data_IF_958923503443
#
_entry.id   IF_958923503443
#
_cell.length_a   1.000
_cell.length_b   1.000
_cell.length_c   1.000
_cell.angle_alpha   90.00
_cell.angle_beta   90.00
_cell.angle_gamma   90.00
#
_symmetry.space_group_name_H-M   'P 1'
#
loop_
_entity.id
_entity.type
_entity.pdbx_description
1 polymer ?
#
# COMPACT_ATOMS: atom_id res chain seq x y z
N UNK A 1 7.15 11.38 18.03
CA UNK A 1 7.38 11.31 16.41
C UNK A 1 6.45 10.70 15.63
N UNK A 2 6.34 11.32 14.54
CA UNK A 2 4.98 11.05 13.40
C UNK A 2 6.00 9.61 12.73
N UNK A 3 4.47 8.59 12.67
CA UNK A 3 5.14 7.49 11.71
C UNK A 3 4.59 7.49 10.46
N UNK A 4 5.49 7.37 9.49
CA UNK A 4 5.53 7.78 8.22
C UNK A 4 5.49 6.23 8.07
N UNK A 5 3.92 5.55 7.31
CA UNK A 5 3.77 4.53 7.18
C UNK A 5 4.67 3.80 5.72
N UNK A 6 4.55 4.83 4.79
CA UNK A 6 5.19 4.31 3.92
C UNK A 6 6.56 5.40 3.45
N UNK A 7 7.48 5.48 4.60
CA UNK A 7 8.91 6.14 4.46
C UNK A 7 10.07 5.27 3.86
N UNK A 8 9.47 3.63 3.81
CA UNK A 8 10.64 2.90 3.28
C UNK A 8 9.99 2.17 1.80
N UNK A 9 9.06 2.89 1.12
CA UNK A 9 8.59 2.73 -0.32
C UNK A 9 10.09 2.89 -1.22
N UNK A 10 10.50 3.96 -1.10
CA UNK A 10 12.15 4.35 -1.38
C UNK A 10 13.51 2.86 -1.49
N UNK A 11 13.34 2.50 0.01
CA UNK A 11 14.39 0.92 0.16
C UNK A 11 13.43 -0.17 -0.95
N UNK A 12 12.32 -0.05 -0.92
CA UNK A 12 11.87 -1.10 -1.55
C UNK A 12 12.26 -1.17 -3.52
N UNK A 13 11.54 0.31 -3.47
CA UNK A 13 12.22 0.17 -5.58
C UNK A 13 13.75 0.43 -5.80
N UNK A 14 14.63 0.71 -4.59
CA UNK A 14 15.71 0.33 -4.76
C UNK A 14 16.45 -0.94 -4.99
N UNK A 15 16.10 -1.95 -3.78
CA UNK A 15 16.25 -3.76 -3.64
C UNK A 15 15.96 -3.83 -5.45
N UNK A 16 14.60 -3.63 -6.26
CA UNK A 16 14.30 -4.20 -7.43
C UNK A 16 14.81 -3.31 -8.22
N UNK A 17 15.63 -2.73 -8.33
CA UNK A 17 15.92 -1.88 -9.48
C UNK A 17 15.12 -0.63 -10.20
N UNK A 18 13.99 -0.28 -9.48
CA UNK A 18 12.82 0.58 -9.75
C UNK A 18 13.17 2.08 -9.87
N UNK A 19 12.72 2.61 -10.65
CA UNK A 19 12.75 4.08 -10.31
C UNK A 19 12.08 4.46 -9.60
N UNK A 20 12.46 5.61 -8.65
CA UNK A 20 11.95 6.26 -7.49
C UNK A 20 12.33 7.73 -7.80
N UNK A 21 10.89 8.42 -7.55
CA UNK A 21 11.22 10.13 -7.49
C UNK A 21 10.58 10.90 -6.19
N UNK A 22 11.67 11.03 -5.28
CA UNK A 22 11.74 11.41 -4.48
C UNK A 22 10.16 12.81 -3.85
N UNK A 23 10.72 13.42 -5.03
CA UNK A 23 9.80 15.06 -5.27
C UNK A 23 8.40 14.34 -6.06
N UNK A 24 8.29 13.31 -6.45
CA UNK A 24 6.84 12.44 -7.10
C UNK A 24 6.74 11.41 -6.47
N UNK A 25 7.21 10.88 -5.01
CA UNK A 25 6.55 9.37 -4.92
C UNK A 25 5.25 8.90 -5.43
N UNK A 26 5.28 7.13 -5.81
CA UNK A 26 4.11 6.70 -5.24
C UNK A 26 2.40 6.78 -5.09
N UNK A 27 1.47 7.51 -5.43
CA UNK A 27 0.58 7.63 -4.42
C UNK A 27 -0.04 6.47 -3.96
N UNK A 28 -0.02 6.18 -2.70
CA UNK A 28 -0.78 5.16 -1.92
C UNK A 28 -1.88 5.44 -0.39
N UNK A 29 -2.54 5.29 -0.58
CA UNK A 29 -2.89 5.58 0.81
C UNK A 29 -3.96 4.37 1.37
N UNK A 30 -3.75 4.41 3.10
CA UNK A 30 -4.81 3.26 3.46
C UNK A 30 -5.91 3.54 3.66
N UNK A 31 -6.45 2.78 3.05
CA UNK A 31 -8.68 2.87 3.26
C UNK A 31 -8.70 1.66 4.32
N UNK A 32 -9.99 1.87 4.99
CA UNK A 32 -10.46 1.23 5.58
C UNK A 32 -12.35 0.72 5.23
N UNK A 33 -12.59 -0.76 5.05
CA UNK A 33 -13.95 -0.66 4.08
C UNK A 33 -14.13 -1.58 5.34
N UNK A 34 -16.18 -1.26 5.98
CA UNK A 34 -16.72 -1.94 6.69
C UNK A 34 -17.72 -2.87 5.85
N UNK A 35 -17.63 -4.37 5.93
CA UNK A 35 -18.22 -5.29 5.37
C UNK A 35 -19.62 -5.35 6.11
N UNK A 36 -20.22 -5.83 4.87
CA UNK A 36 -21.90 -6.01 5.35
C UNK A 36 -22.21 -6.70 7.02
N UNK A 37 -21.19 -7.69 6.85
CA UNK A 37 -21.22 -8.36 8.87
C UNK A 37 -20.60 -7.34 9.73
N UNK A 38 -19.95 -6.19 9.05
CA UNK A 38 -19.69 -5.08 10.60
C UNK A 38 -18.12 -5.23 10.73
N UNK A 39 -17.47 -6.14 9.94
CA UNK A 39 -16.03 -6.43 10.30
C UNK A 39 -15.38 -5.39 9.85
N UNK A 40 -14.31 -4.86 9.89
CA UNK A 40 -13.39 -3.79 9.61
C UNK A 40 -11.99 -4.39 8.71
N UNK A 41 -12.17 -3.78 7.39
CA UNK A 41 -10.94 -4.73 6.50
C UNK A 41 -10.29 -3.24 6.42
N UNK A 42 -8.52 -3.36 6.62
CA UNK A 42 -8.22 -2.28 5.60
C UNK A 42 -7.28 -2.37 4.58
N UNK A 43 -6.87 -1.68 3.42
CA UNK A 43 -6.59 -1.92 2.61
C UNK A 43 -5.33 -0.57 2.35
N UNK A 44 -4.25 -0.88 1.91
CA UNK A 44 -3.66 -0.19 0.65
C UNK A 44 -3.98 0.17 -0.96
N UNK A 45 -4.48 1.54 -1.74
CA UNK A 45 -4.91 1.62 -2.67
C UNK A 45 -3.56 2.58 -3.15
N UNK A 46 -3.39 1.97 -4.26
CA UNK A 46 -2.85 2.61 -5.03
C UNK A 46 -2.69 3.39 -6.28
N UNK A 47 -2.34 4.46 -6.69
CA UNK A 47 -2.84 4.94 -7.56
C UNK A 47 -3.96 6.24 -7.52
N UNK A 48 -4.35 6.63 -8.37
CA UNK A 48 -5.55 7.90 -7.76
C UNK A 48 -7.10 7.64 -9.23
N UNK A 49 -6.84 6.38 -9.95
CA UNK A 49 -7.84 5.34 -10.89
C UNK A 49 -8.79 4.73 -9.74
N UNK A 50 -9.88 4.22 -10.54
CA UNK A 50 -10.27 3.69 -10.38
C UNK A 50 -9.64 2.20 -9.99
N UNK A 51 -10.01 1.20 -9.20
CA UNK A 51 -8.61 -0.32 -9.24
C UNK A 51 -9.40 -1.31 -9.88
N UNK A 52 -8.23 -1.72 -10.26
CA UNK A 52 -8.47 -2.35 -11.62
C UNK A 52 -7.60 -3.84 -11.48
N UNK A 53 -7.30 -4.03 -10.13
CA UNK A 53 -6.51 -5.37 -9.36
C UNK A 53 -7.13 -5.37 -8.04
N UNK A 54 -6.94 -6.30 -7.40
CA UNK A 54 -6.58 -7.03 -6.05
C UNK A 54 -5.93 -7.44 -5.48
N UNK A 55 -5.31 -7.17 -5.03
CA UNK A 55 -3.66 -8.10 -4.32
C UNK A 55 -3.84 -9.23 -3.02
N UNK A 56 -4.01 -10.12 -3.03
CA UNK A 56 -4.33 -10.47 -1.64
C UNK A 56 -3.14 -11.23 -0.70
N UNK A 57 -2.91 -11.09 0.23
CA UNK A 57 -1.39 -11.15 1.22
C UNK A 57 -1.36 -12.76 1.80
N UNK A 58 -0.89 -13.33 1.82
CA UNK A 58 -0.71 -14.99 2.48
C UNK A 58 -1.29 -14.69 4.13
N UNK A 59 -1.00 -16.30 4.60
CA UNK A 59 -1.24 -16.03 6.32
C UNK A 59 -0.47 -15.23 6.95
N UNK A 60 -0.68 -14.88 8.13
CA UNK A 60 0.46 -13.61 8.96
C UNK A 60 1.49 -12.59 8.02
N UNK A 61 0.68 -12.04 6.93
CA UNK A 61 1.25 -11.40 6.27
C UNK A 61 0.07 -9.87 6.30
N UNK A 62 0.56 -8.86 5.47
CA UNK A 62 -0.38 -7.82 5.48
C UNK A 62 -0.28 -7.04 4.19
N UNK A 63 -0.85 -5.89 3.75
CA UNK A 63 -1.07 -5.39 2.53
C UNK A 63 0.65 -4.66 2.44
N UNK A 64 1.47 -4.20 3.07
CA UNK A 64 2.55 -4.18 2.83
C UNK A 64 3.43 -5.30 2.11
N UNK A 65 3.05 -6.57 1.77
CA UNK A 65 3.15 -7.91 0.89
C UNK A 65 3.66 -7.27 -0.55
N UNK A 66 3.04 -6.54 -0.71
CA UNK A 66 3.21 -5.79 -2.26
C UNK A 66 3.08 -4.53 -2.58
N UNK A 67 4.38 -3.87 -1.79
CA UNK A 67 5.04 -2.90 -1.79
C UNK A 67 5.75 -2.78 -2.90
#
# INVERSE_FOLDING_TARGET
MHYDEFGLLHENAAEYDLPFDPDAPPRVERVHVTTPSGHTVSALVWGDGPPELVLLHGGAQNAHTWD
#
